data_IF_819919717307
#
_entry.id   IF_819919717307
#
_cell.length_a   1.000
_cell.length_b   1.000
_cell.length_c   1.000
_cell.angle_alpha   90.00
_cell.angle_beta   90.00
_cell.angle_gamma   90.00
#
_symmetry.space_group_name_H-M   'P 1'
#
loop_
_entity.id
_entity.type
_entity.pdbx_description
1 polymer ?
#
# COMPACT_ATOMS: atom_id res chain seq x y z
N UNK A 1 -3.30 22.94 29.46
CA UNK A 1 -4.17 24.27 28.62
C UNK A 1 -2.97 24.44 27.19
N UNK A 2 -2.66 25.79 27.34
CA UNK A 2 -1.46 25.61 26.39
C UNK A 2 -0.58 24.35 25.77
N UNK A 3 0.17 23.89 26.78
CA UNK A 3 0.89 22.44 26.13
C UNK A 3 -0.04 21.63 25.22
N UNK A 4 -1.11 21.39 25.88
CA UNK A 4 -1.87 20.19 25.04
C UNK A 4 -2.46 21.07 23.84
N UNK A 5 -2.87 22.31 23.79
CA UNK A 5 -3.22 22.74 22.21
C UNK A 5 -2.25 22.71 20.92
N UNK A 6 -1.09 23.17 21.74
CA UNK A 6 0.10 22.84 21.07
C UNK A 6 0.50 21.43 20.12
N UNK A 7 0.49 20.28 21.31
CA UNK A 7 0.47 18.80 21.07
C UNK A 7 -0.20 18.44 20.28
N UNK A 8 -1.83 18.97 20.44
CA UNK A 8 -2.70 18.88 19.21
C UNK A 8 -2.55 19.25 18.01
N UNK A 9 -2.13 20.15 17.41
CA UNK A 9 -1.71 21.06 17.07
C UNK A 9 -0.97 20.64 15.71
N UNK A 10 0.45 20.19 16.69
CA UNK A 10 1.24 19.48 16.09
C UNK A 10 1.06 18.20 15.32
N UNK A 11 0.06 17.30 16.06
CA UNK A 11 -0.45 16.20 16.01
C UNK A 11 -1.66 16.08 14.53
N UNK A 12 -2.46 16.92 14.52
CA UNK A 12 -3.27 17.85 13.23
C UNK A 12 -2.55 17.66 11.81
N UNK A 13 -1.36 18.51 12.37
CA UNK A 13 -0.65 18.73 10.99
C UNK A 13 0.31 17.68 10.67
N UNK A 14 0.76 16.86 11.50
CA UNK A 14 1.41 15.44 10.58
C UNK A 14 0.18 14.60 9.97
N UNK A 15 -0.50 14.43 10.68
CA UNK A 15 -2.10 13.96 10.19
C UNK A 15 -2.08 14.09 8.82
N UNK A 16 -2.46 15.96 8.48
CA UNK A 16 -3.02 16.49 7.42
C UNK A 16 -1.55 16.10 6.23
N UNK A 17 -0.77 16.14 6.92
CA UNK A 17 0.52 15.62 5.48
C UNK A 17 0.83 14.23 5.42
N UNK A 18 0.77 13.65 6.64
CA UNK A 18 0.75 11.64 5.94
C UNK A 18 -0.46 11.84 5.17
N UNK A 19 -1.86 12.18 5.37
CA UNK A 19 -3.14 11.87 4.11
C UNK A 19 -2.46 12.57 2.98
N UNK A 20 -1.78 13.95 2.86
CA UNK A 20 -1.59 14.70 1.37
C UNK A 20 -0.18 13.26 1.11
N UNK A 21 0.49 13.19 1.67
CA UNK A 21 1.91 11.93 1.09
C UNK A 21 0.90 10.74 0.66
N UNK A 22 0.14 9.98 1.18
CA UNK A 22 -0.79 9.31 0.80
C UNK A 22 -0.88 9.12 -0.61
N UNK A 23 -1.68 10.10 -1.16
CA UNK A 23 -2.41 10.05 -2.12
C UNK A 23 -3.40 9.14 -2.70
N UNK A 24 -4.38 8.87 -1.93
CA UNK A 24 -5.11 7.78 -1.80
C UNK A 24 -5.70 8.46 -2.70
N UNK A 25 -6.29 7.11 -3.87
CA UNK A 25 -7.12 7.34 -4.85
C UNK A 25 -8.40 8.04 -4.89
N UNK A 26 -9.15 8.01 -3.64
CA UNK A 26 -10.58 8.29 -3.40
C UNK A 26 -10.80 8.18 -1.76
N UNK A 27 -11.49 9.41 -1.19
CA UNK A 27 -11.87 10.57 0.07
C UNK A 27 -12.62 8.86 0.58
N UNK A 28 -12.51 7.50 0.28
CA UNK A 28 -13.33 6.34 1.36
C UNK A 28 -12.20 6.38 2.82
N UNK A 29 -13.71 5.61 3.23
CA UNK A 29 -13.14 4.89 4.64
C UNK A 29 -13.46 3.65 4.78
N UNK A 30 -13.38 2.41 5.49
CA UNK A 30 -14.05 1.24 5.33
C UNK A 30 -15.27 1.17 5.83
N UNK A 31 -15.75 2.45 5.81
CA UNK A 31 -17.31 2.25 6.73
C UNK A 31 -18.32 2.55 5.54
N UNK A 32 -17.53 3.04 4.32
CA UNK A 32 -17.99 3.19 2.70
C UNK A 32 -17.69 2.18 2.52
N UNK A 33 -17.47 0.81 2.47
CA UNK A 33 -17.50 -0.06 2.24
C UNK A 33 -18.46 -1.09 1.70
N UNK A 34 -18.95 -1.82 0.55
CA UNK A 34 -19.86 -2.71 0.24
C UNK A 34 -19.34 -3.80 0.55
N UNK A 35 -19.63 -4.04 1.95
CA UNK A 35 -18.99 -5.63 2.26
C UNK A 35 -19.78 -6.96 1.52
N UNK A 36 -20.91 -6.52 0.97
CA UNK A 36 -21.64 -7.51 0.24
C UNK A 36 -20.92 -7.79 -1.07
N UNK A 37 -19.88 -6.74 -1.28
CA UNK A 37 -19.28 -7.54 -2.66
C UNK A 37 -18.06 -8.53 -2.60
N UNK A 38 -18.07 -8.67 -0.82
CA UNK A 38 -17.01 -9.96 -1.03
C UNK A 38 -17.47 -11.02 -0.43
N UNK A 39 -17.09 -12.15 -1.25
CA UNK A 39 -18.09 -13.44 -0.46
C UNK A 39 -17.37 -14.12 0.86
N UNK A 40 -15.98 -13.92 0.40
CA UNK A 40 -14.78 -14.77 1.36
C UNK A 40 -14.13 -13.82 2.63
N UNK A 41 -14.45 -12.84 2.57
CA UNK A 41 -13.50 -11.91 3.30
C UNK A 41 -14.64 -11.64 4.39
N UNK A 42 -13.46 -11.74 5.94
CA UNK A 42 -14.01 -11.45 7.38
C UNK A 42 -14.00 -10.32 7.43
N UNK A 43 -14.92 -9.44 7.55
CA UNK A 43 -15.13 -8.04 7.92
C UNK A 43 -14.45 -7.71 9.00
N UNK A 44 -15.06 -8.43 10.24
CA UNK A 44 -13.96 -8.73 11.63
C UNK A 44 -12.47 -8.61 11.44
N UNK A 45 -11.56 -9.46 10.68
CA UNK A 45 -10.73 -9.46 10.52
C UNK A 45 -9.91 -8.49 9.80
N UNK A 46 -10.73 -7.72 8.79
CA UNK A 46 -10.03 -6.80 7.99
C UNK A 46 -9.96 -5.10 8.87
N UNK A 47 -10.90 -5.10 9.72
CA UNK A 47 -11.43 -4.00 11.08
C UNK A 47 -9.74 -4.43 11.96
N UNK A 48 -10.02 -5.15 12.19
CA UNK A 48 -8.97 -5.91 12.80
C UNK A 48 -7.28 -5.21 12.72
N UNK A 49 -7.27 -5.35 11.21
CA UNK A 49 -5.66 -4.59 10.02
C UNK A 49 -5.72 -3.61 10.47
N UNK A 50 -6.72 -2.99 10.14
CA UNK A 50 -6.80 -1.18 10.47
C UNK A 50 -6.98 -0.82 11.71
N UNK A 51 -6.84 -1.29 12.46
CA UNK A 51 -6.96 -0.76 14.00
C UNK A 51 -5.91 -1.22 14.69
N UNK A 52 -5.15 -2.35 14.55
CA UNK A 52 -4.17 -2.96 15.26
C UNK A 52 -2.98 -2.77 14.22
N UNK A 53 -1.72 -1.86 14.40
CA UNK A 53 -0.57 -2.27 13.58
C UNK A 53 0.65 -2.87 13.60
N UNK A 54 0.74 -4.09 14.79
CA UNK A 54 1.45 -4.56 15.11
C UNK A 54 1.94 -5.67 13.49
N UNK A 55 1.07 -6.13 13.01
CA UNK A 55 1.27 -6.59 11.76
C UNK A 55 2.81 -5.75 11.20
N UNK A 56 2.55 -4.27 10.64
CA UNK A 56 3.18 -3.53 10.13
C UNK A 56 4.77 -3.76 10.84
N UNK A 57 5.01 -3.78 12.03
CA UNK A 57 5.97 -3.69 13.20
C UNK A 57 7.17 -5.31 12.60
N UNK A 58 5.73 -6.13 12.24
CA UNK A 58 6.68 -7.44 11.79
C UNK A 58 6.69 -7.79 10.29
N UNK A 59 6.65 -6.68 9.84
CA UNK A 59 6.79 -6.32 8.38
C UNK A 59 6.05 -7.58 7.91
N UNK A 60 4.74 -8.02 7.97
CA UNK A 60 3.88 -8.87 7.24
C UNK A 60 2.85 -7.96 5.89
N UNK A 61 3.05 -8.83 4.77
CA UNK A 61 2.11 -8.44 3.98
C UNK A 61 0.82 -8.77 3.29
N UNK A 62 0.15 -7.68 3.10
CA UNK A 62 -1.42 -7.80 2.50
C UNK A 62 -1.20 -8.20 1.17
N UNK A 63 -1.87 -9.00 0.54
CA UNK A 63 -2.58 -9.64 -0.85
C UNK A 63 -4.10 -9.39 -0.30
N UNK A 64 -4.94 -8.77 -1.59
CA UNK A 64 -6.31 -8.32 -2.22
C UNK A 64 -6.48 -9.10 -2.95
N UNK A 65 -7.13 -10.80 -3.75
CA UNK A 65 -7.12 -10.90 -4.35
C UNK A 65 -8.60 -10.78 -5.24
N UNK A 66 -8.97 -10.71 -6.12
CA UNK A 66 -10.60 -10.66 -6.64
C UNK A 66 -10.73 -10.41 -8.31
N UNK A 67 -11.98 -10.51 -8.50
CA UNK A 67 -12.29 -10.25 -10.13
C UNK A 67 -12.21 -8.45 -9.62
N UNK A 68 -12.21 -7.88 -11.00
CA UNK A 68 -12.16 -6.57 -10.85
C UNK A 68 -13.59 -5.62 -10.86
N UNK A 69 -13.88 -4.90 -10.57
CA UNK A 69 -14.83 -4.29 -9.58
C UNK A 69 -15.24 -4.56 -8.15
N UNK A 70 -15.04 -5.56 -7.59
CA UNK A 70 -15.37 -6.02 -6.31
C UNK A 70 -15.26 -4.78 -4.74
N UNK A 71 -14.58 -3.82 -5.16
CA UNK A 71 -13.59 -2.57 -4.52
C UNK A 71 -12.46 -2.95 -3.83
N UNK A 72 -11.48 -4.02 -3.99
CA UNK A 72 -10.00 -4.29 -3.62
C UNK A 72 -9.04 -2.85 -3.42
N UNK A 73 -9.52 -1.97 -4.60
CA UNK A 73 -8.85 -0.77 -4.52
C UNK A 73 -9.27 0.35 -3.15
N UNK A 74 -10.92 0.23 -3.10
CA UNK A 74 -11.15 1.10 -1.90
C UNK A 74 -11.18 0.35 -0.48
N UNK A 75 -10.62 -1.12 -0.59
CA UNK A 75 -10.35 -1.52 0.66
C UNK A 75 -8.80 -1.02 0.99
N UNK A 76 -7.93 -1.02 0.29
CA UNK A 76 -6.70 -0.92 0.34
C UNK A 76 -6.78 0.71 0.88
N UNK A 77 -7.39 1.63 -0.07
CA UNK A 77 -7.45 2.91 0.66
C UNK A 77 -8.10 2.97 1.94
N UNK A 78 -9.25 2.59 2.06
CA UNK A 78 -9.59 2.87 3.49
C UNK A 78 -8.88 2.09 4.78
N UNK A 79 -8.09 0.82 4.52
CA UNK A 79 -6.57 0.30 5.62
C UNK A 79 -5.76 1.44 5.60
N UNK A 80 -5.45 2.51 4.44
CA UNK A 80 -4.41 3.11 4.37
C UNK A 80 -5.08 4.11 5.46
N UNK A 81 -6.16 4.74 5.25
CA UNK A 81 -6.57 5.99 5.80
C UNK A 81 -6.53 5.32 7.40
N UNK A 82 -7.21 4.11 7.50
CA UNK A 82 -7.07 4.09 8.87
C UNK A 82 -5.78 3.74 9.55
N UNK A 83 -4.94 3.20 9.14
CA UNK A 83 -3.30 3.67 9.73
C UNK A 83 -2.98 5.15 9.63
N UNK A 84 -3.38 5.11 8.81
CA UNK A 84 -2.70 6.65 8.78
C UNK A 84 -3.69 7.95 10.20
N UNK A 85 -4.61 7.68 10.22
CA UNK A 85 -4.97 8.11 11.63
C UNK A 85 -4.12 7.47 12.78
N UNK A 86 -4.04 6.41 12.97
CA UNK A 86 -3.06 5.60 13.70
C UNK A 86 -1.11 6.07 13.96
N UNK A 87 -1.15 7.22 13.05
CA UNK A 87 0.05 7.93 12.74
C UNK A 87 0.90 6.86 12.00
N UNK A 88 0.99 5.93 11.44
CA UNK A 88 1.62 5.35 10.52
C UNK A 88 1.24 5.46 9.27
N UNK A 89 2.56 6.14 8.62
CA UNK A 89 3.23 6.59 7.29
C UNK A 89 2.15 5.14 6.31
N UNK A 90 1.45 5.71 5.28
CA UNK A 90 1.11 5.05 4.22
C UNK A 90 1.02 5.49 3.08
N UNK A 91 1.57 4.84 2.08
CA UNK A 91 1.35 5.66 0.54
C UNK A 91 0.97 4.62 -0.82
N UNK A 92 0.25 5.19 -1.48
CA UNK A 92 -0.63 4.77 -2.64
C UNK A 92 -0.03 4.66 -3.95
N UNK A 93 0.72 3.42 -4.39
CA UNK A 93 0.54 2.90 -5.98
C UNK A 93 -0.31 2.63 -6.80
N UNK A 94 -0.58 2.84 -8.07
CA UNK A 94 -0.96 2.24 -9.09
C UNK A 94 0.80 1.20 -9.37
N UNK A 95 0.46 0.04 -9.58
CA UNK A 95 1.44 -0.34 -10.07
C UNK A 95 2.45 -0.09 -11.22
N UNK A 96 1.08 0.56 -12.26
CA UNK A 96 1.99 1.03 -13.21
C UNK A 96 2.95 2.24 -12.95
N UNK A 97 2.39 3.24 -12.18
CA UNK A 97 3.10 4.20 -12.09
C UNK A 97 4.71 4.02 -11.30
N UNK A 98 4.52 3.39 -10.49
CA UNK A 98 5.24 2.98 -9.64
C UNK A 98 6.51 1.73 -10.07
N UNK A 99 6.32 1.23 -10.90
CA UNK A 99 7.13 0.60 -12.33
C UNK A 99 7.92 1.54 -12.86
N UNK A 100 7.24 2.28 -13.32
CA UNK A 100 7.78 3.68 -14.58
C UNK A 100 8.38 4.41 -13.44
N UNK A 101 8.19 4.85 -12.26
CA UNK A 101 9.30 5.45 -11.63
C UNK A 101 10.32 4.77 -10.72
N UNK A 102 10.54 3.50 -11.02
CA UNK A 102 11.48 2.71 -10.71
C UNK A 102 12.45 2.31 -11.87
N UNK A 103 11.33 2.46 -13.57
CA UNK A 103 12.51 1.79 -14.08
C UNK A 103 13.06 3.24 -14.66
N UNK A 104 12.85 4.40 -14.19
CA UNK A 104 13.41 5.70 -14.50
C UNK A 104 14.34 6.13 -13.29
N UNK A 105 14.17 5.46 -12.36
CA UNK A 105 15.48 5.71 -10.94
C UNK A 105 16.26 4.53 -11.70
N UNK A 106 16.07 3.76 -12.36
CA UNK A 106 17.07 2.11 -12.62
C UNK A 106 18.10 3.12 -13.65
N UNK A 107 17.49 3.48 -14.74
CA UNK A 107 18.13 3.95 -15.84
C UNK A 107 19.08 5.31 -15.60
N UNK A 108 18.57 5.76 -14.35
CA UNK A 108 19.24 7.17 -13.55
C UNK A 108 20.43 6.89 -12.75
N UNK A 109 20.98 5.34 -12.79
CA UNK A 109 21.49 4.84 -11.25
C UNK A 109 21.09 5.39 -10.30
N UNK A 110 19.97 5.38 -10.09
CA UNK A 110 19.60 5.42 -8.63
C UNK A 110 18.25 4.96 -8.40
N UNK A 111 18.19 3.51 -8.21
CA UNK A 111 16.84 2.95 -8.12
C UNK A 111 17.36 2.76 -6.34
N UNK A 112 18.98 2.20 -5.63
CA UNK A 112 18.76 2.26 -4.47
C UNK A 112 18.50 3.70 -3.61
N UNK A 113 18.73 4.31 -4.05
CA UNK A 113 18.16 5.73 -3.56
C UNK A 113 16.39 5.64 -3.72
N UNK A 114 16.19 5.76 -4.98
CA UNK A 114 14.53 5.65 -4.63
C UNK A 114 13.78 4.18 -4.25
N UNK A 115 14.08 3.32 -3.74
CA UNK A 115 14.13 2.24 -2.93
C UNK A 115 14.05 2.91 -1.18
N UNK A 116 15.04 2.86 -0.23
CA UNK A 116 15.25 3.72 0.14
C UNK A 116 14.03 5.14 0.98
N UNK A 117 13.93 5.82 -0.25
CA UNK A 117 12.87 6.84 0.05
C UNK A 117 11.31 6.23 -0.11
N UNK A 118 11.17 4.57 -0.23
CA UNK A 118 10.14 4.38 -0.66
C UNK A 118 10.07 3.46 1.03
N UNK A 119 10.61 3.39 1.71
CA UNK A 119 11.05 2.85 3.50
C UNK A 119 10.91 3.76 4.50
N UNK A 120 10.91 5.36 4.12
CA UNK A 120 9.91 5.76 5.00
C UNK A 120 8.35 5.56 4.90
N UNK A 121 7.76 4.75 4.18
CA UNK A 121 6.82 4.47 5.00
C UNK A 121 6.30 3.09 5.41
N UNK A 122 5.56 3.31 6.19
CA UNK A 122 5.16 1.71 7.28
C UNK A 122 4.70 0.68 6.22
N UNK A 123 3.70 1.31 5.22
CA UNK A 123 3.13 0.50 4.24
C UNK A 123 2.85 1.37 2.58
N UNK A 124 3.14 0.68 1.80
CA UNK A 124 3.26 0.77 0.43
C UNK A 124 2.14 -0.23 -0.12
N UNK A 125 0.75 0.50 -0.51
CA UNK A 125 0.23 -0.02 -1.48
C UNK A 125 0.55 0.05 -2.57
N UNK A 126 0.83 -1.41 -3.87
CA UNK A 126 0.73 -1.83 -4.76
C UNK A 126 -0.81 -2.23 -5.73
N UNK A 127 -1.28 -1.23 -6.14
CA UNK A 127 -2.75 -1.54 -6.61
C UNK A 127 -2.47 -1.90 -7.96
N UNK A 128 -3.41 -3.16 -8.22
CA UNK A 128 -3.82 -3.39 -9.99
C UNK A 128 -2.25 -4.12 -10.25
N UNK A 129 -1.51 -4.81 -9.93
CA UNK A 129 -0.52 -5.24 -10.14
C UNK A 129 -0.43 -6.21 -11.10
N UNK A 130 -1.74 -7.07 -11.34
CA UNK A 130 -2.19 -7.76 -12.87
C UNK A 130 -1.78 -7.19 -14.28
N UNK A 131 -1.43 -5.17 -14.12
CA UNK A 131 -1.74 -4.88 -15.47
C UNK A 131 -0.58 -4.61 -15.55
N UNK A 132 0.42 -4.94 -15.14
CA UNK A 132 1.82 -4.86 -15.67
C UNK A 132 2.05 -5.08 -16.26
N UNK A 133 3.01 -5.24 -17.57
CA UNK A 133 3.09 -5.96 -18.65
C UNK A 133 3.95 -6.99 -18.10
N UNK A 134 4.31 -8.55 -18.82
CA UNK A 134 5.28 -9.31 -18.26
C UNK A 134 6.36 -8.66 -19.08
N UNK A 135 6.82 -7.76 -19.19
CA UNK A 135 8.19 -7.40 -19.94
C UNK A 135 9.67 -7.72 -18.46
N UNK A 136 10.34 -8.05 -18.80
CA UNK A 136 11.44 -8.88 -17.64
C UNK A 136 12.22 -7.15 -17.07
N UNK A 137 11.94 -6.14 -17.84
CA UNK A 137 12.75 -5.19 -17.24
C UNK A 137 11.02 -4.52 -16.45
N UNK A 138 10.01 -4.15 -16.47
CA UNK A 138 9.04 -4.44 -15.21
C UNK A 138 9.05 -5.12 -14.32
N UNK A 139 9.41 -6.07 -14.78
CA UNK A 139 9.15 -7.22 -13.12
C UNK A 139 10.23 -7.50 -12.38
N UNK A 140 11.38 -6.99 -13.11
CA UNK A 140 13.11 -6.95 -12.28
C UNK A 140 12.55 -5.83 -11.61
N UNK A 141 12.13 -4.48 -11.56
CA UNK A 141 12.19 -3.51 -10.54
C UNK A 141 11.29 -4.10 -10.18
N UNK A 142 9.91 -4.13 -9.71
CA UNK A 142 8.87 -4.72 -8.54
C UNK A 142 9.86 -5.48 -7.87
N UNK A 143 10.62 -6.98 -8.52
CA UNK A 143 11.07 -7.64 -7.86
C UNK A 143 11.98 -7.47 -6.78
N UNK A 144 13.16 -5.80 -7.26
CA UNK A 144 13.83 -5.75 -6.74
C UNK A 144 13.43 -4.71 -5.16
N UNK A 145 12.18 -4.36 -5.56
CA UNK A 145 11.21 -3.23 -4.20
C UNK A 145 11.06 -4.43 -3.42
N UNK A 146 10.05 -5.53 -3.76
CA UNK A 146 9.77 -6.76 -2.99
C UNK A 146 10.85 -7.29 -1.97
N UNK A 147 11.74 -7.08 -2.71
CA UNK A 147 13.05 -8.26 -2.05
C UNK A 147 13.62 -6.79 -0.93
N UNK A 148 13.89 -5.82 -1.12
CA UNK A 148 14.29 -4.47 -0.72
C UNK A 148 13.47 -4.40 0.46
N UNK A 149 11.92 -4.77 0.60
CA UNK A 149 11.33 -4.26 1.84
C UNK A 149 10.70 -5.66 2.39
N UNK A 150 11.18 -6.99 2.19
CA UNK A 150 11.08 -8.47 2.63
C UNK A 150 11.48 -8.16 4.03
N UNK A 151 10.91 -8.69 5.12
CA UNK A 151 11.45 -8.51 6.11
C UNK A 151 12.05 -6.89 7.42
N UNK A 152 11.60 -6.08 6.44
CA UNK A 152 11.67 -4.50 6.99
C UNK A 152 10.55 -3.92 6.76
N UNK A 153 9.57 -3.79 6.26
CA UNK A 153 8.50 -2.49 5.69
C UNK A 153 7.31 -3.71 4.76
N UNK A 154 5.71 -3.58 5.16
CA UNK A 154 5.37 -4.00 4.80
C UNK A 154 4.52 -3.63 3.46
N UNK A 155 3.75 -4.41 2.69
CA UNK A 155 3.15 -4.03 1.26
C UNK A 155 1.74 -4.91 1.28
N UNK A 156 0.93 -3.81 0.75
CA UNK A 156 -0.54 -4.25 0.43
C UNK A 156 -0.44 -4.40 -1.04
N UNK A 157 -1.24 -5.64 -1.39
CA UNK A 157 -0.77 -5.54 -3.35
C UNK A 157 -2.70 -6.25 -3.72
N UNK A 158 -2.69 -5.50 -4.43
CA UNK A 158 -4.32 -5.21 -5.01
C UNK A 158 -4.02 -6.16 -6.43
N UNK A 159 -4.45 -7.14 -6.63
CA UNK A 159 -4.40 -8.06 -8.35
C UNK A 159 -5.93 -8.88 -8.65
N UNK A 160 -5.94 -8.38 -9.85
CA UNK A 160 -7.03 -9.00 -10.90
C UNK A 160 -7.34 -10.75 -10.92
N UNK A 161 -6.20 -10.74 -10.96
CA UNK A 161 -5.44 -12.07 -11.36
C UNK A 161 -5.39 -13.05 -10.31
N UNK A 162 -5.91 -14.56 -9.86
CA UNK A 162 -5.28 -15.58 -9.20
C UNK A 162 -3.77 -15.51 -8.71
N UNK A 163 -3.90 -15.91 -7.57
CA UNK A 163 -2.24 -16.24 -7.17
C UNK A 163 -1.59 -17.05 -8.04
N UNK A 164 -2.01 -18.54 -8.63
CA UNK A 164 -0.98 -19.32 -9.71
C UNK A 164 -0.98 -18.73 -10.39
N UNK A 165 -1.25 -17.44 -11.11
CA UNK A 165 -1.05 -16.92 -12.12
C UNK A 165 0.58 -15.78 -12.12
N UNK A 166 0.93 -15.56 -10.81
CA UNK A 166 2.02 -14.39 -10.04
C UNK A 166 3.30 -15.24 -10.63
N UNK A 167 3.16 -16.78 -10.49
CA UNK A 167 4.44 -16.96 -11.21
C UNK A 167 5.16 -17.13 -12.54
N UNK A 168 4.12 -16.93 -13.59
CA UNK A 168 4.18 -15.95 -14.57
C UNK A 168 4.21 -14.69 -14.37
N UNK A 169 4.19 -13.66 -13.24
CA UNK A 169 4.74 -11.98 -13.78
C UNK A 169 6.29 -12.15 -12.73
N UNK A 170 6.80 -12.84 -12.23
CA UNK A 170 8.08 -13.27 -11.81
C UNK A 170 9.14 -14.29 -12.60
N UNK A 171 8.57 -15.22 -13.56
CA UNK A 171 8.98 -15.96 -13.92
C UNK A 171 9.97 -15.39 -15.61
#
# INVERSE_FOLDING_TARGET
MLAEQEHQQRHQARLRRLLHEAQLPVPKTLADIDWGAFLDLDRHQIEQLAHDTGWLDRAENLLLFGPSGVGKTHLAAGICRSLISLDRSARFFTATTLVQELQRAKADYALAKALNRLDRYALLVIDDIGYVRKDEAETSVLFELVMHRYERRSLLVTSNQPFSEWENVFS
#
